data_IF_614254414768
#
_entry.id   IF_614254414768
#
_cell.length_a   1.000
_cell.length_b   1.000
_cell.length_c   1.000
_cell.angle_alpha   90.00
_cell.angle_beta   90.00
_cell.angle_gamma   90.00
#
_symmetry.space_group_name_H-M   'P 1'
#
loop_
_entity.id
_entity.type
_entity.pdbx_description
1 polymer ?
#
# COMPACT_ATOMS: atom_id res chain seq x y z
N UNK A 1 -6.59 10.14 -13.75
CA UNK A 1 -8.15 10.09 -14.10
C UNK A 1 -8.00 10.94 -12.31
N UNK A 2 -8.94 11.89 -12.40
CA UNK A 2 -9.59 12.21 -11.05
C UNK A 2 -10.04 11.33 -10.10
N UNK A 3 -9.08 11.12 -8.75
CA UNK A 3 -9.66 10.48 -7.75
C UNK A 3 -10.50 11.48 -7.22
N UNK A 4 -11.65 11.22 -7.18
CA UNK A 4 -12.36 11.31 -5.46
C UNK A 4 -11.96 10.64 -4.28
N UNK A 5 -12.03 11.33 -3.32
CA UNK A 5 -11.35 11.44 -1.95
C UNK A 5 -10.95 10.24 -1.21
N UNK A 6 -11.28 9.50 -1.98
CA UNK A 6 -10.67 7.73 -1.09
C UNK A 6 -10.34 6.71 -2.75
N UNK A 7 -8.81 6.74 -2.37
CA UNK A 7 -8.85 5.81 -3.66
C UNK A 7 -7.37 5.01 -3.58
N UNK A 8 -7.09 3.96 -4.65
CA UNK A 8 -5.83 3.56 -3.89
C UNK A 8 -4.30 4.72 -4.69
N UNK A 9 -3.25 4.89 -3.50
CA UNK A 9 -2.46 6.14 -3.61
C UNK A 9 -1.60 5.05 -3.84
N UNK A 10 -0.08 5.61 -4.77
CA UNK A 10 1.26 4.75 -5.22
C UNK A 10 1.98 5.17 -3.28
N UNK A 11 2.64 3.81 -2.93
CA UNK A 11 3.44 4.25 -1.69
C UNK A 11 4.45 5.48 -1.60
N UNK A 12 5.25 5.60 -2.93
CA UNK A 12 5.59 6.49 -3.33
C UNK A 12 5.77 8.00 -2.76
N UNK A 13 4.26 7.56 -2.96
CA UNK A 13 3.77 9.44 -2.82
C UNK A 13 2.64 9.26 -1.60
N UNK A 14 2.96 8.30 -0.81
CA UNK A 14 2.30 8.85 0.61
C UNK A 14 2.70 9.44 0.97
N UNK A 15 2.61 10.89 2.09
CA UNK A 15 3.67 11.78 2.92
C UNK A 15 3.02 11.60 4.74
N UNK A 16 3.73 11.87 5.14
CA UNK A 16 3.37 12.27 6.85
C UNK A 16 1.97 13.40 6.78
N UNK A 17 1.07 12.74 7.48
CA UNK A 17 -0.78 13.67 7.74
C UNK A 17 -1.65 13.02 6.88
N UNK A 18 -1.20 12.19 5.99
CA UNK A 18 -2.17 11.53 5.18
C UNK A 18 -2.69 10.12 5.97
N UNK A 19 -4.23 10.23 5.14
CA UNK A 19 -5.33 8.85 6.08
C UNK A 19 -5.08 8.02 5.10
N UNK A 20 -4.89 6.31 5.85
CA UNK A 20 -4.38 5.02 5.31
C UNK A 20 -5.66 4.37 5.74
N UNK A 21 -6.16 3.56 5.53
CA UNK A 21 -7.21 2.39 6.12
C UNK A 21 -6.58 1.15 6.98
N UNK A 22 -6.69 0.99 8.07
CA UNK A 22 -5.92 0.02 8.90
C UNK A 22 -7.35 -0.96 9.71
N UNK A 23 -7.16 -1.95 9.36
CA UNK A 23 -8.07 -3.01 10.22
C UNK A 23 -7.17 -3.00 11.41
N UNK A 24 -8.73 -2.45 12.39
CA UNK A 24 -8.66 -3.10 14.03
C UNK A 24 -9.09 -4.20 14.58
N UNK A 25 -9.10 -4.46 15.71
CA UNK A 25 -8.38 -5.85 16.41
C UNK A 25 -10.19 -6.20 16.33
N UNK A 26 -10.77 -5.52 16.14
CA UNK A 26 -12.47 -6.24 15.82
C UNK A 26 -12.67 -6.59 14.94
N UNK A 27 -11.74 -6.38 13.83
CA UNK A 27 -11.94 -6.81 12.16
C UNK A 27 -12.77 -5.83 11.36
N UNK A 28 -12.28 -4.35 12.05
CA UNK A 28 -13.17 -3.24 11.56
C UNK A 28 -12.39 -2.32 10.36
N UNK A 29 -12.48 -1.70 9.62
CA UNK A 29 -11.77 -0.90 8.90
C UNK A 29 -12.19 -0.08 8.92
N UNK A 30 -10.46 0.73 9.41
CA UNK A 30 -11.07 2.90 10.13
C UNK A 30 -9.72 3.01 9.39
N UNK A 31 -9.52 4.60 9.59
CA UNK A 31 -8.67 5.14 8.94
C UNK A 31 -7.93 5.86 9.95
N UNK A 32 -6.32 5.90 9.54
CA UNK A 32 -5.77 6.23 10.73
C UNK A 32 -4.87 7.08 10.09
N UNK A 33 -4.05 8.01 10.58
CA UNK A 33 -2.92 9.16 10.18
C UNK A 33 -1.84 8.49 10.09
N UNK A 34 -0.86 8.97 8.95
CA UNK A 34 0.53 8.13 8.86
C UNK A 34 1.64 8.79 9.85
N UNK A 35 2.29 8.54 10.28
CA UNK A 35 2.86 9.73 11.35
C UNK A 35 4.66 9.48 10.66
N UNK A 36 5.24 8.92 9.97
CA UNK A 36 6.26 9.19 9.42
C UNK A 36 6.43 7.89 7.76
N UNK A 37 7.17 8.19 7.34
CA UNK A 37 7.54 7.59 5.97
C UNK A 37 8.93 7.37 5.88
N UNK A 38 9.51 5.97 5.61
CA UNK A 38 10.89 6.09 5.10
C UNK A 38 11.04 4.46 4.38
N UNK A 39 12.24 4.93 3.72
CA UNK A 39 12.47 3.83 2.43
C UNK A 39 13.44 2.84 3.72
N UNK A 40 13.05 1.79 3.26
CA UNK A 40 13.62 0.28 3.68
C UNK A 40 14.10 -0.54 3.02
N UNK A 41 15.55 -1.27 2.44
CA UNK A 41 16.21 -2.34 1.56
C UNK A 41 15.90 -3.35 2.21
N UNK A 42 15.43 -4.43 1.82
CA UNK A 42 14.83 -5.91 2.49
C UNK A 42 14.92 -7.30 1.74
N UNK A 43 15.65 -8.44 1.94
CA UNK A 43 16.14 -8.88 0.24
C UNK A 43 14.28 -9.95 0.29
N UNK A 44 13.96 -10.01 -0.47
CA UNK A 44 12.93 -10.92 -0.94
C UNK A 44 11.31 -9.90 -0.80
N UNK A 45 10.45 -10.72 -2.03
CA UNK A 45 9.43 -9.72 -1.85
C UNK A 45 8.14 -10.78 -2.43
N UNK A 46 6.80 -11.28 -1.85
CA UNK A 46 5.65 -11.69 -2.46
C UNK A 46 4.48 -10.42 -2.56
N UNK A 47 3.72 -10.99 -3.93
CA UNK A 47 2.56 -10.33 -4.13
C UNK A 47 1.57 -11.49 -4.50
N UNK A 48 0.77 -11.97 -3.52
CA UNK A 48 -0.08 -12.95 -4.07
C UNK A 48 -1.45 -12.26 -4.76
N UNK A 49 -2.14 -12.81 -5.25
CA UNK A 49 -3.35 -12.34 -6.21
C UNK A 49 -4.42 -13.01 -5.48
N UNK A 50 -5.17 -12.17 -4.48
CA UNK A 50 -6.74 -12.69 -4.36
C UNK A 50 -7.80 -12.19 -5.43
N UNK A 51 -9.08 -12.66 -5.10
CA UNK A 51 -10.00 -12.69 -6.26
C UNK A 51 -10.45 -11.27 -6.20
N UNK A 52 -10.73 -10.37 -4.87
CA UNK A 52 -10.68 -9.23 -5.03
C UNK A 52 -9.94 -7.86 -5.55
N UNK A 53 -8.58 -8.36 -5.53
CA UNK A 53 -7.38 -8.07 -5.98
C UNK A 53 -6.16 -7.15 -4.68
N UNK A 54 -6.98 -7.20 -3.62
CA UNK A 54 -6.69 -6.47 -2.21
C UNK A 54 -6.32 -7.65 -1.13
N UNK A 55 -5.74 -6.67 -0.55
CA UNK A 55 -4.99 -7.68 0.74
C UNK A 55 -4.67 -6.86 1.87
N UNK A 56 -5.00 -7.47 3.24
CA UNK A 56 -4.54 -6.87 4.47
C UNK A 56 -2.96 -7.47 4.75
N UNK A 57 -2.07 -6.36 4.95
CA UNK A 57 -0.81 -6.99 5.67
C UNK A 57 -0.38 -5.88 6.75
N UNK A 58 0.05 -6.72 7.70
CA UNK A 58 0.86 -5.78 9.08
C UNK A 58 -0.82 -4.69 9.28
N UNK A 59 -2.14 -5.30 9.04
CA UNK A 59 -3.24 -4.19 9.27
C UNK A 59 -3.46 -3.16 8.33
N UNK A 60 -2.82 -3.10 7.26
CA UNK A 60 -2.83 -2.08 6.40
C UNK A 60 -3.67 -2.68 5.50
N UNK A 61 -4.76 -2.08 4.87
CA UNK A 61 -5.17 -2.40 3.35
C UNK A 61 -4.70 -1.98 2.13
N UNK A 62 -3.92 -2.95 1.32
CA UNK A 62 -3.42 -2.57 0.41
C UNK A 62 -4.08 -3.26 -0.97
N UNK A 63 -3.71 -3.11 -2.41
CA UNK A 63 -3.73 -3.68 -3.17
C UNK A 63 -2.79 -4.43 -3.87
N UNK A 64 -3.10 -5.84 -4.41
CA UNK A 64 -2.40 -6.61 -4.60
C UNK A 64 -1.47 -6.34 -5.61
N UNK A 65 -1.64 -5.38 -7.14
CA UNK A 65 -0.72 -5.00 -7.84
C UNK A 65 0.46 -4.07 -7.37
N UNK A 66 1.35 -4.02 -7.49
CA UNK A 66 2.74 -3.01 -8.02
C UNK A 66 3.03 -2.33 -9.29
N UNK A 67 2.97 -1.20 -9.45
CA UNK A 67 2.95 -0.76 -10.58
C UNK A 67 4.49 -0.32 -10.68
N UNK A 68 5.79 -1.03 -11.49
CA UNK A 68 6.83 -0.52 -11.22
C UNK A 68 6.98 0.50 -12.67
N UNK A 69 7.04 1.67 -12.03
CA UNK A 69 7.44 2.42 -13.08
C UNK A 69 9.18 2.87 -12.87
N UNK A 70 10.10 2.11 -12.57
CA UNK A 70 11.55 2.24 -12.09
C UNK A 70 12.44 1.12 -13.74
N UNK A 71 12.44 1.40 -14.52
CA UNK A 71 13.28 0.61 -15.62
C UNK A 71 14.15 -0.14 -14.91
N UNK A 72 14.34 -0.03 -14.14
CA UNK A 72 15.88 0.04 -12.93
C UNK A 72 15.13 -1.15 -12.34
N UNK A 73 14.24 -0.90 -11.66
CA UNK A 73 14.03 -2.23 -10.47
C UNK A 73 12.94 -3.49 -11.35
N UNK A 74 12.29 -2.67 -12.82
CA UNK A 74 11.67 -4.10 -13.24
C UNK A 74 12.43 -5.04 -13.90
N UNK A 75 13.88 -4.70 -13.90
CA UNK A 75 14.85 -5.75 -14.26
C UNK A 75 15.29 -6.49 -12.86
N UNK A 76 15.42 -5.96 -12.18
CA UNK A 76 15.61 -7.09 -10.84
C UNK A 76 14.72 -7.96 -10.15
N UNK A 77 13.04 -8.11 -10.49
CA UNK A 77 12.61 -8.99 -10.27
C UNK A 77 12.22 -10.11 -10.91
#
# INVERSE_FOLDING_TARGET
MPTDKHGYVMAKNIHAGMNVYVMNDDGILITETVSNVSDVVKQGYVAPLTVEGTLIVNNVAASCYATIDSHYIAHTV
#
